data_IF_071578113589
#
_entry.id   IF_071578113589
#
_cell.length_a   1.000
_cell.length_b   1.000
_cell.length_c   1.000
_cell.angle_alpha   90.00
_cell.angle_beta   90.00
_cell.angle_gamma   90.00
#
_symmetry.space_group_name_H-M   'P 1'
#
loop_
_entity.id
_entity.type
_entity.pdbx_description
1 polymer ?
#
# COMPACT_ATOMS: atom_id res chain seq x y z
N UNK A 1 15.29 -9.10 -1.14
CA UNK A 1 13.71 -8.49 -1.79
C UNK A 1 13.03 -7.52 -1.02
N UNK A 2 12.46 -6.61 -1.26
CA UNK A 2 11.90 -5.33 -0.71
C UNK A 2 10.47 -5.04 -1.28
N UNK A 3 9.65 -5.21 -0.66
CA UNK A 3 8.27 -4.53 -1.03
C UNK A 3 8.01 -3.32 -0.45
N UNK A 4 7.57 -2.26 -1.28
CA UNK A 4 6.87 -1.03 -0.92
C UNK A 4 5.91 -0.91 -1.00
N UNK A 5 4.81 -1.01 0.20
CA UNK A 5 3.44 -0.41 0.01
C UNK A 5 3.00 1.28 0.75
N UNK A 6 2.46 2.50 -0.05
CA UNK A 6 1.80 2.97 0.83
C UNK A 6 0.79 2.92 0.37
N UNK A 7 -0.12 4.53 0.77
CA UNK A 7 -1.80 3.91 0.68
C UNK A 7 -2.60 3.90 -0.78
N UNK A 8 -1.76 4.54 -2.13
CA UNK A 8 -2.25 4.47 -3.00
C UNK A 8 -1.05 4.65 -4.56
N UNK A 9 -0.14 3.59 -4.05
CA UNK A 9 1.10 3.27 -5.11
C UNK A 9 2.08 5.02 -5.43
N UNK A 10 1.59 6.14 -5.68
CA UNK A 10 2.46 7.19 -5.45
C UNK A 10 4.05 7.91 -4.66
N UNK A 11 3.90 7.09 -3.29
CA UNK A 11 4.76 7.54 -2.12
C UNK A 11 6.04 5.75 -2.46
N UNK A 12 5.25 5.02 -2.65
CA UNK A 12 6.01 3.61 -2.82
C UNK A 12 6.72 3.84 -3.90
N UNK A 13 6.16 4.43 -5.57
CA UNK A 13 7.00 4.64 -6.74
C UNK A 13 8.49 5.83 -6.53
N UNK A 14 7.95 6.68 -5.67
CA UNK A 14 9.31 7.56 -5.55
C UNK A 14 10.30 6.79 -4.60
N UNK A 15 9.65 5.95 -3.51
CA UNK A 15 10.73 5.34 -2.63
C UNK A 15 11.68 3.87 -3.31
N UNK A 16 10.71 3.32 -4.12
CA UNK A 16 11.82 2.29 -4.73
C UNK A 16 12.63 2.82 -5.97
N UNK A 17 12.83 4.11 -6.51
CA UNK A 17 13.35 4.88 -7.07
C UNK A 17 14.64 5.07 -6.45
N UNK A 18 14.28 5.47 -5.34
CA UNK A 18 15.54 5.98 -4.59
C UNK A 18 16.30 5.04 -3.84
N UNK A 19 15.48 3.59 -3.46
CA UNK A 19 16.20 2.58 -3.46
C UNK A 19 17.09 1.45 -4.72
N UNK A 20 16.59 2.23 -5.85
CA UNK A 20 17.45 1.79 -6.82
C UNK A 20 18.76 2.43 -6.85
N UNK A 21 18.43 3.93 -6.45
CA UNK A 21 19.53 4.53 -7.01
C UNK A 21 20.62 4.21 -5.63
N UNK A 22 20.20 3.44 -4.56
CA UNK A 22 21.28 3.75 -3.74
C UNK A 22 21.91 2.10 -3.58
N UNK A 23 21.73 1.69 -4.99
CA UNK A 23 22.07 0.13 -5.80
C UNK A 23 21.38 -1.07 -5.03
N UNK A 24 20.16 -1.03 -4.16
CA UNK A 24 19.49 -1.91 -4.36
C UNK A 24 18.88 -2.22 -5.85
N UNK A 25 18.58 -3.54 -6.16
CA UNK A 25 18.37 -4.21 -7.23
C UNK A 25 17.00 -4.81 -7.14
N UNK A 26 16.29 -5.56 -6.14
CA UNK A 26 15.42 -6.27 -5.87
C UNK A 26 14.64 -5.86 -4.97
N UNK A 27 13.86 -4.66 -5.50
CA UNK A 27 13.09 -3.77 -5.28
C UNK A 27 11.58 -3.44 -6.21
N UNK A 28 10.17 -3.85 -5.05
CA UNK A 28 8.98 -3.79 -6.00
C UNK A 28 7.76 -2.97 -5.24
N UNK A 29 7.01 -2.13 -6.11
CA UNK A 29 6.07 -0.98 -5.81
C UNK A 29 4.79 -1.96 -5.56
N UNK A 30 4.48 -1.87 -4.92
CA UNK A 30 2.99 -2.53 -5.05
C UNK A 30 1.80 -1.78 -5.47
N UNK A 31 1.31 -1.69 -6.80
CA UNK A 31 0.54 -0.83 -7.31
C UNK A 31 -0.65 -0.87 -6.45
N UNK A 32 -1.22 0.43 -7.12
CA UNK A 32 -2.79 0.88 -6.20
C UNK A 32 -2.57 1.09 -5.15
N UNK A 33 -1.32 0.26 -4.26
CA UNK A 33 -1.30 0.23 -2.47
C UNK A 33 -1.98 0.12 -1.56
N UNK A 34 -1.82 0.02 -0.93
CA UNK A 34 -2.87 -0.34 0.04
C UNK A 34 -5.21 0.02 -0.08
N UNK A 35 -5.30 1.06 -0.13
CA UNK A 35 -6.39 1.86 -0.17
C UNK A 35 -6.52 1.80 -1.58
N UNK A 36 -5.78 2.83 -2.21
CA UNK A 36 -6.13 3.27 -3.88
C UNK A 36 -7.33 4.28 -3.94
N UNK A 37 -7.59 4.17 -5.15
CA UNK A 37 -8.31 5.26 -5.57
C UNK A 37 -9.56 6.13 -4.55
N UNK A 38 -10.23 7.19 -4.62
CA UNK A 38 -11.10 7.55 -4.28
C UNK A 38 -12.28 7.29 -5.13
N UNK A 39 -13.40 6.25 -4.82
CA UNK A 39 -14.94 6.18 -5.63
C UNK A 39 -15.39 7.98 -5.86
N UNK A 40 -15.81 8.24 -7.05
CA UNK A 40 -16.80 8.97 -7.80
C UNK A 40 -18.61 8.80 -7.26
N UNK A 41 -18.54 6.88 -7.40
CA UNK A 41 -20.17 7.40 -7.49
C UNK A 41 -20.42 7.77 -6.04
N UNK A 42 -22.14 8.45 -5.92
CA UNK A 42 -22.58 9.02 -4.82
C UNK A 42 -22.63 8.25 -3.52
N UNK A 43 -23.03 7.17 -3.95
CA UNK A 43 -22.96 6.19 -2.33
C UNK A 43 -21.78 6.44 -1.52
N UNK A 44 -20.72 6.10 -2.25
CA UNK A 44 -19.48 6.22 -1.31
C UNK A 44 -18.38 7.19 -1.95
N UNK A 45 -18.84 8.12 -2.22
CA UNK A 45 -17.83 8.88 -2.99
C UNK A 45 -16.88 10.27 -2.02
N UNK A 46 -15.72 9.42 -2.25
CA UNK A 46 -14.40 10.42 -1.60
C UNK A 46 -14.00 9.28 -0.53
N UNK A 47 -14.33 8.25 -0.60
CA UNK A 47 -13.98 6.94 -0.05
C UNK A 47 -13.14 5.61 -0.69
N UNK A 48 -12.14 5.49 -0.49
CA UNK A 48 -10.92 4.46 -1.09
C UNK A 48 -11.60 3.09 -0.98
N UNK A 49 -12.91 3.16 -1.95
CA UNK A 49 -13.57 1.27 -1.78
C UNK A 49 -13.58 1.12 -3.72
N UNK A 50 -12.70 1.60 -4.08
CA UNK A 50 -12.21 1.47 -6.26
C UNK A 50 -11.55 0.23 -6.16
N UNK A 51 -9.86 0.33 -5.63
CA UNK A 51 -8.76 -0.47 -6.17
C UNK A 51 -7.89 -0.96 -4.64
N UNK A 52 -6.82 -1.30 -4.80
CA UNK A 52 -5.44 -1.38 -3.83
C UNK A 52 -5.88 -3.03 -3.20
N UNK A 53 -5.06 -3.01 -2.50
CA UNK A 53 -4.79 -4.59 -1.36
C UNK A 53 -5.67 -4.73 -1.09
N UNK A 54 -6.51 -4.00 -0.05
CA UNK A 54 -7.61 -4.07 1.00
C UNK A 54 -8.82 -4.14 -0.26
N UNK A 55 -9.14 -3.48 -0.94
CA UNK A 55 -10.45 -3.66 -2.18
C UNK A 55 -10.48 -4.68 -3.21
N UNK A 56 -9.05 -5.46 -3.50
CA UNK A 56 -9.00 -6.15 -3.93
C UNK A 56 -9.13 -7.70 -3.65
N UNK A 57 -9.42 -8.10 -2.40
CA UNK A 57 -9.32 -9.04 -1.63
C UNK A 57 -8.27 -9.90 -0.81
N UNK A 58 -7.04 -9.25 -0.82
CA UNK A 58 -5.76 -9.66 -0.32
C UNK A 58 -6.11 -9.87 1.12
N UNK A 59 -5.28 -10.39 1.59
CA UNK A 59 -5.62 -10.90 3.20
C UNK A 59 -4.91 -9.53 3.93
N UNK A 60 -6.21 -8.77 5.00
CA UNK A 60 -5.77 -7.37 5.52
C UNK A 60 -6.77 -8.05 6.56
N UNK A 61 -6.16 -7.36 7.61
CA UNK A 61 -7.20 -7.72 8.61
C UNK A 61 -6.91 -6.00 9.83
N UNK A 62 -8.01 -5.45 10.26
CA UNK A 62 -7.70 -4.62 11.42
C UNK A 62 -7.35 -5.42 12.73
N UNK A 63 -7.63 -6.60 13.34
CA UNK A 63 -7.55 -7.38 14.56
C UNK A 63 -5.55 -6.74 14.71
N UNK A 64 -5.23 -6.46 15.45
CA UNK A 64 -4.16 -6.35 15.76
C UNK A 64 -2.95 -7.80 16.33
N UNK A 65 -2.02 -7.83 15.75
CA UNK A 65 -1.20 -9.15 16.17
C UNK A 65 -0.20 -8.78 17.29
N UNK A 66 -0.67 -9.33 18.40
CA UNK A 66 0.48 -8.86 19.39
C UNK A 66 2.16 -9.04 19.43
N UNK A 67 1.78 -9.91 18.74
CA UNK A 67 3.35 -10.94 18.45
C UNK A 67 4.27 -10.38 17.20
N UNK A 68 3.72 -9.12 16.21
CA UNK A 68 4.25 -8.44 15.45
C UNK A 68 4.24 -6.98 15.76
N UNK A 69 3.90 -6.49 16.90
CA UNK A 69 3.68 -5.34 17.51
C UNK A 69 5.38 -5.08 18.48
N UNK A 70 5.80 -3.66 17.17
CA UNK A 70 7.29 -3.41 18.43
C UNK A 70 6.52 -2.36 19.23
N UNK A 71 6.95 -2.18 20.37
CA UNK A 71 6.84 -1.41 21.47
C UNK A 71 8.29 -0.40 21.21
N UNK A 72 8.13 0.69 21.19
CA UNK A 72 9.70 1.15 21.60
C UNK A 72 9.59 1.30 22.85
#
# INVERSE_FOLDING_TARGET
MIVVICRSGKRSAKAIHLLHKMGYTNVYSVIDGFESDKSKVLADNGQRTVNGWKNNGLPWTYALNENKMHFE
#
